data_IF_084352958895
#
_entry.id   IF_084352958895
#
_cell.length_a   1.000
_cell.length_b   1.000
_cell.length_c   1.000
_cell.angle_alpha   90.00
_cell.angle_beta   90.00
_cell.angle_gamma   90.00
#
_symmetry.space_group_name_H-M   'P 1'
#
loop_
_entity.id
_entity.type
_entity.pdbx_description
1 polymer ?
#
# COMPACT_ATOMS: atom_id res chain seq x y z
N UNK A 1 -6.79 20.04 -2.79
CA UNK A 1 -6.86 20.63 -1.61
C UNK A 1 -8.45 21.16 -1.45
N UNK A 2 -9.68 20.67 -2.25
CA UNK A 2 -11.03 21.06 -1.89
C UNK A 2 -11.33 21.18 -0.16
N UNK A 3 -10.57 20.22 0.45
CA UNK A 3 -10.57 20.58 2.26
C UNK A 3 -9.43 21.11 2.35
N UNK A 4 -9.11 21.93 3.22
CA UNK A 4 -8.28 21.92 3.80
C UNK A 4 -7.66 20.98 5.49
N UNK A 5 -6.73 21.32 5.99
CA UNK A 5 -6.69 20.05 6.96
C UNK A 5 -6.83 21.09 7.89
N UNK A 6 -6.50 22.58 7.94
CA UNK A 6 -7.23 23.58 8.95
C UNK A 6 -8.91 23.65 9.35
N UNK A 7 -9.30 23.34 8.17
CA UNK A 7 -11.20 23.02 8.40
C UNK A 7 -11.05 22.06 9.25
N UNK A 8 -10.92 20.74 8.65
CA UNK A 8 -11.32 19.73 9.05
C UNK A 8 -10.75 19.67 10.92
N UNK A 9 -9.61 20.12 10.81
CA UNK A 9 -9.13 20.14 12.74
C UNK A 9 -9.97 21.04 13.33
N UNK A 10 -10.66 22.20 12.71
CA UNK A 10 -11.29 23.19 13.55
C UNK A 10 -12.29 22.54 13.80
N UNK A 11 -13.56 22.08 12.95
CA UNK A 11 -14.33 21.30 12.67
C UNK A 11 -14.43 20.20 13.93
N UNK A 12 -13.39 19.41 13.95
CA UNK A 12 -12.96 18.52 15.01
C UNK A 12 -12.87 18.81 16.31
N UNK A 13 -12.31 19.97 16.49
CA UNK A 13 -12.49 20.83 17.62
C UNK A 13 -13.87 21.36 18.39
N UNK A 14 -14.69 21.30 17.22
CA UNK A 14 -15.99 21.97 17.80
C UNK A 14 -16.67 20.78 17.58
N UNK A 15 -17.02 19.75 17.34
CA UNK A 15 -17.42 18.51 18.00
C UNK A 15 -17.12 18.27 19.14
N UNK A 16 -15.62 18.34 19.33
CA UNK A 16 -15.32 18.04 20.89
C UNK A 16 -15.98 18.60 21.84
N UNK A 17 -16.41 19.75 21.58
CA UNK A 17 -17.00 20.97 22.46
C UNK A 17 -18.00 20.45 22.27
N UNK A 18 -19.05 20.63 21.63
CA UNK A 18 -20.07 20.74 21.44
C UNK A 18 -20.99 18.75 21.74
N UNK A 19 -20.21 18.11 21.07
CA UNK A 19 -21.15 16.52 21.44
C UNK A 19 -20.05 15.99 22.32
N UNK A 20 -18.47 15.77 22.21
CA UNK A 20 -17.99 14.30 23.01
C UNK A 20 -16.54 14.93 22.70
N UNK A 21 -15.60 14.40 23.61
CA UNK A 21 -14.28 13.83 23.01
C UNK A 21 -13.58 12.35 23.22
N UNK A 22 -13.17 11.69 22.59
CA UNK A 22 -12.79 10.40 23.03
C UNK A 22 -11.52 9.86 22.01
N UNK A 23 -11.30 8.37 22.40
CA UNK A 23 -10.60 8.08 21.39
C UNK A 23 -10.33 8.11 20.13
N UNK A 24 -11.83 8.34 18.99
CA UNK A 24 -12.07 8.55 18.12
C UNK A 24 -11.74 9.63 17.53
N UNK A 25 -11.98 10.44 18.42
CA UNK A 25 -11.52 11.98 17.82
C UNK A 25 -10.37 12.53 17.85
N UNK A 26 -9.69 11.74 18.81
CA UNK A 26 -8.38 12.01 19.17
C UNK A 26 -7.77 11.49 17.54
N UNK A 27 -8.05 10.08 17.44
CA UNK A 27 -7.66 9.11 16.19
C UNK A 27 -7.27 10.04 14.82
N UNK A 28 -8.91 10.65 14.63
CA UNK A 28 -8.99 11.71 13.57
C UNK A 28 -7.36 12.41 13.49
N UNK A 29 -7.47 13.52 14.54
CA UNK A 29 -6.54 14.52 14.44
C UNK A 29 -4.95 13.55 14.69
N UNK A 30 -4.71 12.40 14.54
CA UNK A 30 -3.74 11.50 14.61
C UNK A 30 -3.26 11.08 12.96
N UNK A 31 -4.54 11.19 12.93
CA UNK A 31 -4.14 10.54 11.06
C UNK A 31 -3.82 12.11 10.28
N UNK A 32 -4.66 13.17 10.55
CA UNK A 32 -4.05 14.25 10.42
C UNK A 32 -2.64 14.78 10.54
N UNK A 33 -2.19 14.27 11.72
CA UNK A 33 -0.71 14.96 11.78
C UNK A 33 0.48 13.69 11.01
N UNK A 34 -0.22 12.74 10.89
CA UNK A 34 0.57 11.83 10.12
C UNK A 34 0.65 12.49 8.33
N UNK A 35 -0.49 12.73 8.27
CA UNK A 35 -0.61 13.74 6.74
C UNK A 35 0.47 14.48 6.64
N UNK A 36 0.67 15.56 7.70
CA UNK A 36 1.57 16.66 8.17
C UNK A 36 3.08 16.54 8.01
N UNK A 37 3.46 15.18 8.66
CA UNK A 37 4.40 14.73 8.84
C UNK A 37 5.31 14.19 7.59
N UNK A 38 4.43 13.35 6.80
CA UNK A 38 4.68 13.47 5.22
C UNK A 38 4.53 14.48 4.42
N UNK A 39 4.26 15.17 4.73
CA UNK A 39 4.53 17.10 3.76
C UNK A 39 6.05 16.93 4.13
N UNK A 40 6.25 17.28 5.72
CA UNK A 40 7.65 18.10 6.11
C UNK A 40 8.32 17.10 5.28
N UNK A 41 8.04 15.87 5.28
CA UNK A 41 9.50 14.65 5.54
C UNK A 41 9.49 14.65 3.57
N UNK A 42 8.39 14.88 3.19
CA UNK A 42 8.98 15.22 1.73
C UNK A 42 10.05 16.72 1.44
N UNK A 43 9.39 17.46 1.71
CA UNK A 43 10.14 18.69 1.94
C UNK A 43 11.71 18.22 2.48
N UNK A 44 12.20 17.79 3.39
CA UNK A 44 13.49 18.03 3.84
C UNK A 44 14.43 16.72 3.23
N UNK A 45 13.17 15.75 2.58
CA UNK A 45 14.42 14.61 1.77
C UNK A 45 14.20 14.68 -0.14
N UNK A 46 13.61 15.78 -0.22
CA UNK A 46 13.52 16.34 -1.71
C UNK A 46 13.72 14.89 -3.03
N UNK A 47 14.38 14.88 -3.40
CA UNK A 47 14.84 13.90 -4.74
C UNK A 47 15.41 12.16 -4.00
N UNK A 48 15.10 12.14 -3.07
CA UNK A 48 15.54 11.09 -2.06
C UNK A 48 14.54 10.56 -1.56
N UNK A 49 13.09 11.36 -1.62
CA UNK A 49 11.99 10.13 -1.95
C UNK A 49 11.73 9.27 -2.65
N UNK A 50 11.83 9.57 -3.79
CA UNK A 50 11.71 8.50 -4.94
C UNK A 50 13.16 7.96 -5.27
N UNK A 51 14.03 7.72 -4.85
CA UNK A 51 15.40 6.65 -5.38
C UNK A 51 15.57 5.13 -4.11
N UNK A 52 15.85 4.46 -5.01
CA UNK A 52 15.29 3.18 -4.88
C UNK A 52 16.17 2.96 -3.38
N UNK A 53 16.98 3.16 -3.05
CA UNK A 53 17.54 3.10 -1.64
C UNK A 53 17.16 4.14 -1.07
N UNK A 54 16.37 4.82 -1.02
CA UNK A 54 16.01 6.01 -0.28
C UNK A 54 16.95 6.71 0.77
N UNK A 55 16.70 6.10 2.31
CA UNK A 55 17.54 6.46 3.33
C UNK A 55 18.06 5.39 4.02
N UNK A 56 17.90 3.95 3.12
CA UNK A 56 18.88 3.07 3.54
C UNK A 56 20.49 3.20 3.41
N UNK A 57 20.89 2.42 4.56
CA UNK A 57 22.41 2.32 4.42
C UNK A 57 22.81 1.33 3.24
N UNK A 58 22.15 0.42 2.81
CA UNK A 58 22.21 -0.92 1.73
C UNK A 58 21.31 -0.68 0.90
N UNK A 59 21.34 -0.80 -0.61
CA UNK A 59 20.16 -0.90 -1.38
C UNK A 59 19.42 -2.29 -1.05
N UNK A 60 17.82 -2.25 -1.62
CA UNK A 60 17.18 -3.05 -1.26
C UNK A 60 17.51 -4.74 -2.18
N UNK A 61 17.29 -5.36 -2.00
CA UNK A 61 17.62 -6.62 -3.20
C UNK A 61 15.99 -7.24 -3.81
N UNK A 62 15.43 -5.94 -4.02
CA UNK A 62 14.12 -5.90 -4.87
C UNK A 62 14.82 -6.18 -6.27
N UNK A 63 13.72 -6.56 -7.10
CA UNK A 63 14.23 -6.26 -8.77
C UNK A 63 12.93 -6.02 -9.33
N UNK A 64 12.78 -6.01 -10.71
CA UNK A 64 11.59 -5.69 -11.60
C UNK A 64 11.22 -7.31 -11.91
N UNK A 65 10.30 -8.00 -11.88
CA UNK A 65 9.85 -8.73 -13.10
C UNK A 65 8.36 -8.54 -13.66
N UNK A 66 8.05 -8.61 -14.37
CA UNK A 66 6.82 -8.60 -15.46
C UNK A 66 5.79 -8.95 -14.69
N UNK A 67 6.11 -10.36 -14.58
CA UNK A 67 5.23 -11.16 -14.84
C UNK A 67 4.38 -11.01 -13.03
N UNK A 68 5.29 -10.68 -12.31
CA UNK A 68 4.66 -11.17 -10.67
C UNK A 68 4.20 -9.31 -10.75
N UNK A 69 4.88 -8.32 -10.98
CA UNK A 69 4.30 -6.70 -10.97
C UNK A 69 3.01 -6.98 -11.67
N UNK A 70 2.58 -7.44 -13.00
CA UNK A 70 1.41 -7.63 -13.74
C UNK A 70 0.32 -8.04 -12.90
N UNK A 71 0.72 -9.52 -12.38
CA UNK A 71 -0.33 -10.28 -11.50
C UNK A 71 -0.77 -9.62 -10.47
N UNK A 72 0.61 -8.88 -9.51
CA UNK A 72 -0.32 -8.18 -8.56
C UNK A 72 -1.36 -6.74 -9.04
N UNK A 73 -0.74 -5.95 -9.95
CA UNK A 73 -1.66 -5.14 -10.44
C UNK A 73 -3.17 -5.32 -11.05
N UNK A 74 -3.13 -6.42 -11.50
CA UNK A 74 -4.50 -7.01 -12.06
C UNK A 74 -5.31 -7.98 -10.98
N UNK A 75 -4.35 -8.06 -10.16
CA UNK A 75 -5.15 -8.78 -8.78
C UNK A 75 -5.63 -10.87 -8.96
N UNK A 76 -3.96 -11.14 -9.63
CA UNK A 76 -4.04 -12.34 -9.91
C UNK A 76 -3.09 -13.54 -9.08
N UNK A 77 -2.45 -12.57 -7.98
CA UNK A 77 -1.18 -13.06 -7.30
C UNK A 77 -1.81 -14.54 -6.81
N UNK A 78 -0.80 -15.25 -6.03
CA UNK A 78 -1.58 -16.26 -4.71
C UNK A 78 -2.44 -15.82 -3.58
N UNK A 79 -2.51 -14.51 -3.67
CA UNK A 79 -3.14 -14.03 -2.16
C UNK A 79 -4.36 -13.62 -2.73
N UNK A 80 -5.29 -13.91 -2.26
CA UNK A 80 -6.74 -13.69 -2.19
C UNK A 80 -6.81 -12.42 -1.71
N UNK A 81 -6.38 -12.18 -0.08
CA UNK A 81 -6.79 -10.76 0.13
C UNK A 81 -6.32 -9.43 -0.72
N UNK A 82 -4.95 -10.00 -1.02
CA UNK A 82 -4.06 -9.12 -2.17
C UNK A 82 -4.95 -8.77 -3.15
N UNK A 83 -5.44 -9.61 -4.11
CA UNK A 83 -5.81 -9.58 -5.04
C UNK A 83 -7.41 -9.07 -5.16
N UNK A 84 -8.39 -9.00 -3.93
CA UNK A 84 -9.58 -8.16 -3.60
C UNK A 84 -9.15 -6.61 -3.36
N UNK A 85 -7.66 -6.60 -2.52
CA UNK A 85 -7.93 -4.91 -2.52
C UNK A 85 -7.51 -4.60 -3.62
N UNK A 86 -6.73 -5.32 -5.08
CA UNK A 86 -5.76 -4.69 -5.91
C UNK A 86 -7.52 -4.55 -7.28
N UNK A 87 -7.99 -4.94 -7.39
CA UNK A 87 -9.19 -5.14 -7.70
C UNK A 87 -9.98 -4.18 -6.84
N UNK A 88 -10.12 -3.44 -5.54
CA UNK A 88 -11.17 -2.27 -5.75
C UNK A 88 -10.41 -1.54 -6.01
N UNK A 89 -9.11 -1.30 -5.64
CA UNK A 89 -7.92 0.05 -6.22
C UNK A 89 -8.65 -0.44 -7.58
N UNK A 90 -8.60 -1.02 -8.45
CA UNK A 90 -8.83 -0.69 -10.29
C UNK A 90 -10.17 -0.15 -10.35
N UNK A 91 -11.24 -0.62 -9.80
CA UNK A 91 -12.87 -0.56 -9.62
C UNK A 91 -12.85 0.81 -9.55
N UNK A 92 -12.41 1.33 -8.45
CA UNK A 92 -13.24 2.31 -7.57
C UNK A 92 -11.94 3.74 -7.40
N UNK A 93 -10.83 3.41 -7.96
CA UNK A 93 -10.04 4.30 -7.39
C UNK A 93 -9.17 4.22 -5.87
N UNK A 94 -10.10 3.56 -5.23
CA UNK A 94 -9.84 3.97 -3.43
C UNK A 94 -9.36 2.49 -3.09
N UNK A 95 -8.47 2.39 -2.16
CA UNK A 95 -8.21 1.10 -0.85
C UNK A 95 -7.76 1.85 0.26
N UNK A 96 -8.96 0.97 1.28
CA UNK A 96 -8.74 1.05 2.39
C UNK A 96 -6.76 1.31 3.64
N UNK A 97 -6.77 1.97 3.90
CA UNK A 97 -5.79 1.92 4.57
C UNK A 97 -4.66 0.74 4.90
N UNK A 98 -5.94 -0.41 5.95
CA UNK A 98 -5.04 -1.31 5.85
C UNK A 98 -4.89 -2.01 4.26
N UNK A 99 -5.64 -2.21 3.63
CA UNK A 99 -5.13 -2.93 2.20
C UNK A 99 -3.98 -2.33 1.59
N UNK A 100 -3.82 -0.98 1.69
CA UNK A 100 -2.88 -0.18 0.98
C UNK A 100 -1.21 -0.93 1.60
N UNK A 101 -1.67 -1.03 3.45
CA UNK A 101 -0.07 -1.26 3.84
C UNK A 101 -0.24 -3.14 3.55
N UNK A 102 -1.20 -3.89 3.12
CA UNK A 102 -1.30 -5.30 2.61
C UNK A 102 -0.65 -5.45 1.57
N UNK A 103 -1.07 -4.80 0.38
CA UNK A 103 -0.38 -5.06 -1.38
C UNK A 103 0.83 -4.77 -1.35
N UNK A 104 1.22 -3.53 -0.37
CA UNK A 104 2.65 -2.51 -0.87
C UNK A 104 3.61 -3.63 -0.17
N UNK A 105 3.36 -4.06 1.09
CA UNK A 105 4.23 -5.09 2.20
C UNK A 105 4.16 -6.92 0.92
N UNK A 106 2.97 -7.02 0.15
CA UNK A 106 3.27 -8.23 -0.26
C UNK A 106 4.04 -7.85 -1.71
N UNK A 107 3.71 -6.72 -2.03
CA UNK A 107 4.69 -6.30 -3.32
C UNK A 107 6.56 -6.57 -3.26
N UNK A 108 6.66 -5.82 -1.60
CA UNK A 108 8.08 -6.04 -1.25
C UNK A 108 8.69 -7.27 -0.99
N UNK A 109 7.29 -8.12 -0.58
CA UNK A 109 8.45 -9.04 0.29
C UNK A 109 7.54 -10.03 -0.25
N UNK A 110 6.85 -10.46 -0.56
CA UNK A 110 6.49 -11.70 -1.54
C UNK A 110 6.53 -11.95 -2.45
N UNK A 111 6.30 -10.72 -3.28
CA UNK A 111 7.17 -10.55 -4.95
C UNK A 111 8.27 -10.27 -4.97
N UNK A 112 9.06 -10.03 -4.27
CA UNK A 112 10.27 -9.09 -4.02
C UNK A 112 10.26 -7.92 -5.02
N UNK A 113 9.56 -7.26 -5.14
CA UNK A 113 9.59 -6.51 -6.30
C UNK A 113 10.32 -5.04 -5.69
N UNK A 114 10.59 -4.68 -7.12
CA UNK A 114 11.31 -2.79 -6.69
C UNK A 114 10.08 -2.07 -6.01
N UNK A 115 9.90 -1.47 -4.89
CA UNK A 115 8.65 -1.01 -4.58
C UNK A 115 8.30 0.72 -4.97
N UNK A 116 9.21 1.26 -5.97
CA UNK A 116 8.95 2.12 -6.60
C UNK A 116 7.62 1.74 -7.63
N UNK A 117 7.82 0.80 -8.47
CA UNK A 117 6.47 0.67 -9.63
C UNK A 117 5.58 0.14 -8.35
N UNK A 118 5.36 -0.15 -7.05
CA UNK A 118 3.95 -0.15 -6.62
C UNK A 118 3.77 1.43 -6.17
N UNK A 119 4.44 2.32 -5.91
CA UNK A 119 4.44 3.83 -5.92
C UNK A 119 3.85 4.67 -6.97
N UNK A 120 4.17 4.34 -8.26
CA UNK A 120 3.94 4.94 -9.41
C UNK A 120 2.68 4.48 -10.19
N UNK A 121 2.28 2.87 -9.73
CA UNK A 121 0.91 2.15 -9.75
C UNK A 121 -0.10 3.02 -8.97
N UNK A 122 0.50 2.89 -7.86
CA UNK A 122 -0.81 3.71 -6.90
C UNK A 122 -1.26 5.29 -7.04
N UNK A 123 0.10 5.49 -7.62
CA UNK A 123 0.03 7.54 -8.28
C UNK A 123 -0.80 7.20 -9.40
N UNK A 124 -0.78 6.58 -10.43
CA UNK A 124 -2.10 6.02 -11.33
C UNK A 124 -3.22 5.99 -11.19
N UNK A 125 -3.44 4.80 -10.15
CA UNK A 125 -5.04 4.44 -9.64
C UNK A 125 -5.41 5.52 -8.67
N UNK A 126 -4.60 6.08 -7.67
CA UNK A 126 -5.72 6.28 -6.68
C UNK A 126 -6.56 7.93 -6.74
N UNK A 127 -7.60 8.19 -6.46
CA UNK A 127 -7.89 9.33 -6.13
C UNK A 127 -7.91 10.71 -5.25
N UNK A 128 -7.10 9.74 -4.11
CA UNK A 128 -6.38 10.88 -3.24
C UNK A 128 -5.32 10.67 -2.92
N UNK A 129 -4.68 10.56 -4.72
CA UNK A 129 -3.68 10.15 -4.74
C UNK A 129 -2.87 11.73 -4.02
N UNK A 130 -1.96 11.47 -2.68
CA UNK A 130 -0.79 12.88 -2.62
C UNK A 130 0.66 12.35 -2.52
N UNK A 131 1.41 12.91 -3.23
CA UNK A 131 3.35 12.24 -3.20
C UNK A 131 3.77 12.09 -2.21
N UNK A 132 4.11 12.92 -0.94
CA UNK A 132 4.41 13.20 0.00
C UNK A 132 3.65 11.70 1.05
N UNK A 133 2.90 11.79 0.88
CA UNK A 133 1.56 10.61 1.75
C UNK A 133 2.31 9.44 0.77
N UNK A 134 1.48 8.77 -0.24
CA UNK A 134 2.25 7.66 -1.13
C UNK A 134 3.71 7.34 -1.39
N UNK A 135 4.49 8.15 -1.52
CA UNK A 135 5.83 7.80 -1.59
C UNK A 135 6.38 7.86 -0.17
N UNK A 136 6.14 8.60 0.31
CA UNK A 136 6.53 8.28 2.57
C UNK A 136 6.24 6.49 3.16
N UNK A 137 4.78 6.57 2.67
CA UNK A 137 4.14 5.66 3.28
C UNK A 137 5.04 4.26 2.30
N UNK A 138 5.08 4.29 1.02
CA UNK A 138 6.27 3.84 0.28
C UNK A 138 7.54 3.11 0.86
N UNK A 139 8.30 4.30 0.96
CA UNK A 139 9.44 3.80 1.25
C UNK A 139 9.75 3.30 3.11
N UNK A 140 8.68 3.91 3.73
CA UNK A 140 8.09 2.98 5.02
C UNK A 140 7.67 1.45 5.02
N UNK A 141 7.05 0.79 4.09
CA UNK A 141 6.76 -0.71 4.25
C UNK A 141 8.46 -0.85 3.33
N UNK A 142 9.07 -0.64 1.96
CA UNK A 142 9.69 -0.74 1.76
C UNK A 142 11.53 -1.24 2.99
N UNK A 143 11.59 -0.44 3.81
CA UNK A 143 12.29 -0.24 5.01
C UNK A 143 13.70 0.66 4.34
N UNK A 144 13.34 1.46 3.21
CA UNK A 144 14.37 2.30 3.08
C UNK A 144 14.14 3.81 3.36
N UNK A 145 12.77 4.06 4.01
CA UNK A 145 12.33 5.41 4.93
C UNK A 145 13.58 5.73 6.40
N UNK A 146 12.44 6.39 6.93
CA UNK A 146 13.41 6.68 8.26
C UNK A 146 12.57 5.48 9.23
N UNK A 147 12.45 4.54 9.34
CA UNK A 147 12.67 4.13 9.86
C UNK A 147 13.66 3.04 10.54
N UNK A 148 14.03 3.05 11.70
CA UNK A 148 15.16 2.53 12.19
C UNK A 148 15.03 0.91 11.95
N UNK A 149 13.97 0.44 12.03
CA UNK A 149 13.29 -1.26 12.00
C UNK A 149 13.73 -1.49 10.63
N UNK A 150 13.81 -1.16 9.59
CA UNK A 150 14.29 -1.49 8.54
C UNK A 150 12.57 -2.21 7.40
N UNK A 151 11.76 -1.75 7.34
CA UNK A 151 10.74 -2.27 6.52
C UNK A 151 9.80 -2.64 7.76
N UNK A 152 8.16 -2.95 7.38
CA UNK A 152 7.19 -3.71 8.02
C UNK A 152 6.89 -4.70 6.67
N UNK A 153 7.07 -6.07 7.25
CA UNK A 153 6.22 -7.50 6.72
C UNK A 153 5.52 -7.25 7.18
N UNK A 154 3.84 -7.68 6.66
CA UNK A 154 2.98 -7.86 7.01
C UNK A 154 2.24 -9.42 6.68
N UNK A 155 2.03 -10.31 8.30
CA UNK A 155 1.82 -11.73 7.39
C UNK A 155 0.41 -11.50 7.02
N UNK A 156 0.24 -12.09 5.68
CA UNK A 156 -0.67 -11.44 4.99
C UNK A 156 -2.03 -12.51 5.50
N UNK A 157 -2.03 -14.21 6.30
CA UNK A 157 -2.84 -15.32 6.56
C UNK A 157 -3.40 -14.60 8.01
N UNK A 158 -2.85 -13.77 8.58
CA UNK A 158 -2.71 -13.33 9.46
C UNK A 158 -3.84 -11.86 9.49
N UNK A 159 -3.91 -11.15 8.70
CA UNK A 159 -4.41 -10.16 8.23
C UNK A 159 -6.00 -10.38 7.70
N UNK A 160 -5.73 -11.43 6.83
CA UNK A 160 -7.15 -12.41 6.57
C UNK A 160 -8.11 -12.20 7.53
N UNK A 161 -7.27 -13.38 8.22
CA UNK A 161 -8.32 -14.12 9.63
C UNK A 161 -8.55 -12.73 10.43
N UNK A 162 -7.91 -11.86 10.91
CA UNK A 162 -8.60 -10.36 11.81
C UNK A 162 -9.15 -9.20 10.97
N UNK A 163 -9.43 -9.12 9.39
CA UNK A 163 -10.32 -8.21 9.33
C UNK A 163 -10.74 -8.69 7.98
N UNK A 164 -10.53 -10.18 7.46
CA UNK A 164 -11.61 -10.87 6.73
C UNK A 164 -12.10 -11.77 7.13
N UNK A 165 -12.62 -12.46 8.69
CA UNK A 165 -12.81 -13.80 9.11
C UNK A 165 -13.64 -14.40 8.08
N UNK A 166 -14.81 -14.03 7.76
CA UNK A 166 -15.93 -14.63 6.94
C UNK A 166 -15.03 -14.66 5.49
N UNK A 167 -14.39 -14.56 5.04
CA UNK A 167 -13.54 -14.21 3.35
C UNK A 167 -15.03 -13.33 2.72
N UNK A 168 -15.93 -12.22 3.31
CA UNK A 168 -16.53 -11.47 2.97
C UNK A 168 -16.23 -10.06 2.01
N UNK A 169 -14.98 -10.02 2.25
CA UNK A 169 -14.59 -8.78 1.58
C UNK A 169 -13.67 -9.89 0.07
N UNK A 170 -13.41 -10.93 0.18
CA UNK A 170 -12.37 -11.45 -0.76
C UNK A 170 -13.65 -11.96 -1.90
N UNK A 171 -14.86 -12.47 -0.93
CA UNK A 171 -15.76 -12.73 -2.36
C UNK A 171 -16.03 -11.65 -2.80
N UNK A 172 -16.80 -10.42 -2.35
CA UNK A 172 -17.47 -9.31 -2.62
C UNK A 172 -16.45 -8.98 -4.22
N UNK A 173 -14.69 -8.66 -3.81
CA UNK A 173 -14.11 -8.19 -4.70
C UNK A 173 -12.87 -9.51 -5.75
N UNK A 174 -13.74 -10.87 -5.42
CA UNK A 174 -13.74 -11.77 -6.22
C UNK A 174 -12.06 -12.11 -6.38
N UNK A 175 -11.74 -12.12 -5.05
CA UNK A 175 -10.00 -12.57 -4.70
C UNK A 175 -9.72 -13.62 -4.99
N UNK A 176 -10.36 -14.21 -4.95
CA UNK A 176 -10.49 -16.04 -5.53
C UNK A 176 -9.98 -16.37 -7.01
N UNK A 177 -10.84 -15.53 -8.19
CA UNK A 177 -10.50 -15.77 -9.31
C UNK A 177 -9.17 -15.65 -10.16
N UNK A 178 -8.69 -16.51 -10.84
CA UNK A 178 -7.75 -15.96 -11.67
C UNK A 178 -6.26 -16.32 -10.45
N UNK A 179 -6.34 -16.49 -9.41
CA UNK A 179 -5.12 -16.98 -8.50
C UNK A 179 -4.50 -18.44 -9.32
N UNK A 180 -3.08 -17.69 -9.54
CA UNK A 180 -2.21 -18.97 -9.97
C UNK A 180 -0.82 -18.55 -9.59
N UNK A 181 0.38 -19.56 -9.64
CA UNK A 181 1.31 -19.53 -9.12
C UNK A 181 2.08 -18.12 -9.65
N UNK A 182 3.33 -17.79 -8.93
CA UNK A 182 3.92 -16.61 -9.46
C UNK A 182 5.50 -17.79 -10.31
N UNK A 183 6.13 -16.63 -11.16
CA UNK A 183 7.02 -17.09 -11.97
C UNK A 183 6.60 -18.75 -12.86
N UNK A 184 5.35 -18.84 -13.81
CA UNK A 184 4.61 -19.35 -14.60
C UNK A 184 5.34 -18.79 -15.80
N UNK A 185 6.01 -18.29 -16.01
CA UNK A 185 6.68 -17.90 -17.55
C UNK A 185 8.07 -17.60 -17.09
N UNK A 186 9.10 -17.64 -18.12
CA UNK A 186 10.46 -16.78 -18.09
C UNK A 186 10.21 -15.66 -18.86
N UNK A 187 11.48 -15.36 -18.52
CA UNK A 187 11.82 -13.79 -18.96
C UNK A 187 11.73 -13.18 -20.26
N UNK A 188 10.99 -14.34 -20.94
CA UNK A 188 10.59 -14.05 -22.43
C UNK A 188 9.18 -14.19 -22.41
N UNK A 189 8.24 -14.34 -21.38
CA UNK A 189 6.52 -14.48 -20.82
C UNK A 189 6.59 -16.06 -21.70
N UNK A 190 7.67 -16.83 -21.85
CA UNK A 190 7.26 -18.67 -22.59
C UNK A 190 6.82 -19.39 -21.28
N UNK A 191 6.01 -19.86 -21.16
CA UNK A 191 5.45 -20.85 -19.92
C UNK A 191 6.51 -21.83 -19.86
N UNK A 192 7.25 -21.48 -18.31
CA UNK A 192 8.29 -22.80 -17.84
C UNK A 192 7.34 -23.73 -17.03
N UNK A 193 6.69 -24.88 -17.52
CA UNK A 193 6.08 -25.33 -17.54
C UNK A 193 4.50 -26.07 -18.66
N UNK A 194 4.56 -27.62 -18.73
CA UNK A 194 3.54 -27.92 -19.61
C UNK A 194 2.43 -28.37 -19.14
N UNK A 195 1.39 -28.43 -18.92
CA UNK A 195 0.22 -29.21 -18.35
C UNK A 195 0.08 -30.02 -18.40
N UNK A 196 0.67 -31.15 -17.18
CA UNK A 196 -0.14 -32.84 -17.22
C UNK A 196 -1.60 -32.72 -17.68
#
# INVERSE_FOLDING_TARGET
GCLSARQVWQRLKRYETEQQANDSTYWIGFELLWREYFQWLALELGPSLFQFQGLATKRPLTSFYSERFNKWCQGNTPYPLVNACMRQLNATGFMSNRGRQIVASCLVNELALDWRYGAAYFQQQLLDHDVAANWGNWQYIAGVGVDPRGGRHVNIEKQTALYDPNGDFITKWQGELGVSPLDSVDAADWPVGFPE
#
